data_IF_532037501442
#
_entry.id   IF_532037501442
#
_cell.length_a   1.000
_cell.length_b   1.000
_cell.length_c   1.000
_cell.angle_alpha   90.00
_cell.angle_beta   90.00
_cell.angle_gamma   90.00
#
_symmetry.space_group_name_H-M   'P 1'
#
loop_
_entity.id
_entity.type
_entity.pdbx_description
1 polymer ?
#
# COMPACT_ATOMS: atom_id res chain seq x y z
N UNK A 1 -14.05 -9.07 -1.31
CA UNK A 1 -12.95 -7.58 -1.99
C UNK A 1 -11.77 -7.91 -0.94
N UNK A 2 -10.98 -8.43 -1.05
CA UNK A 2 -9.29 -8.29 0.02
C UNK A 2 -8.92 -6.85 -0.06
N UNK A 3 -9.50 -5.86 0.17
CA UNK A 3 -9.01 -4.81 0.41
C UNK A 3 -7.79 -4.54 1.48
N UNK A 4 -6.61 -4.69 0.50
CA UNK A 4 -5.28 -4.24 1.26
C UNK A 4 -5.50 -2.98 1.93
N UNK A 5 -4.69 -3.39 3.51
CA UNK A 5 -4.43 -2.23 4.16
C UNK A 5 -4.21 -0.79 3.49
N UNK A 6 -4.83 0.43 4.29
CA UNK A 6 -4.11 1.64 3.57
C UNK A 6 -2.81 1.77 4.14
N UNK A 7 -2.43 2.35 3.46
CA UNK A 7 -0.74 2.68 3.90
C UNK A 7 -1.07 3.36 5.38
N UNK A 8 -0.13 2.90 6.28
CA UNK A 8 0.18 3.68 7.40
C UNK A 8 0.33 4.69 7.96
N UNK A 9 1.52 5.45 6.14
CA UNK A 9 2.08 7.01 6.18
C UNK A 9 1.34 8.01 5.72
N UNK A 10 0.83 7.53 4.99
CA UNK A 10 -0.43 8.41 3.81
C UNK A 10 -1.60 8.16 4.11
N UNK A 11 -2.21 7.02 5.22
CA UNK A 11 -3.50 6.79 4.83
C UNK A 11 -4.02 6.24 3.23
N UNK A 12 -3.40 6.24 2.34
CA UNK A 12 -4.07 5.84 0.81
C UNK A 12 -4.02 4.21 0.96
N UNK A 13 -5.72 4.73 0.43
CA UNK A 13 -6.38 3.53 0.18
C UNK A 13 -5.67 2.07 -0.84
N UNK A 14 -4.90 2.97 -2.09
CA UNK A 14 -4.62 2.28 -2.76
C UNK A 14 -2.89 1.67 -2.47
N UNK A 15 -2.59 0.78 -1.78
CA UNK A 15 -1.57 0.00 -1.61
C UNK A 15 -1.86 -1.42 -2.82
N UNK A 16 -0.61 -1.69 -3.23
CA UNK A 16 -0.01 -2.80 -3.74
C UNK A 16 1.05 -3.99 -3.73
N UNK A 17 0.58 -4.81 -3.61
CA UNK A 17 1.66 -5.90 -3.39
C UNK A 17 2.47 -6.50 -4.73
N UNK A 18 3.71 -5.83 -4.45
CA UNK A 18 5.05 -6.18 -5.14
C UNK A 18 6.22 -7.32 -4.87
N UNK A 19 5.97 -8.28 -5.60
CA UNK A 19 6.85 -9.04 -4.81
C UNK A 19 6.91 -10.05 -3.29
N UNK A 20 5.40 -9.77 -2.77
CA UNK A 20 5.26 -10.15 -1.27
C UNK A 20 5.59 -8.32 -0.17
N UNK A 21 5.89 -7.71 -1.01
CA UNK A 21 5.96 -6.12 -0.37
C UNK A 21 4.92 -5.48 -0.65
N UNK A 22 4.66 -4.65 0.39
CA UNK A 22 3.18 -3.82 0.16
C UNK A 22 3.67 -2.01 -0.19
N UNK A 23 3.66 -2.01 -1.38
CA UNK A 23 4.09 -0.79 -1.53
C UNK A 23 3.15 0.39 -2.14
N UNK A 24 3.10 1.40 -1.54
CA UNK A 24 2.14 2.75 -1.68
C UNK A 24 2.60 3.64 -2.76
N UNK A 25 1.58 4.04 -3.85
CA UNK A 25 2.26 4.69 -5.20
C UNK A 25 2.07 6.09 -4.59
N UNK A 26 1.71 6.21 -3.42
CA UNK A 26 1.46 7.88 -3.19
C UNK A 26 2.95 8.22 -2.13
N UNK A 27 3.40 7.82 -1.76
CA UNK A 27 4.53 7.90 -0.75
C UNK A 27 5.88 6.71 -1.02
N UNK A 28 5.50 6.01 -1.82
CA UNK A 28 7.10 4.78 -2.15
C UNK A 28 7.78 4.38 -0.90
N UNK A 29 6.30 3.84 0.28
CA UNK A 29 6.66 3.41 1.48
C UNK A 29 6.51 1.83 0.84
N UNK A 30 7.25 1.11 1.03
CA UNK A 30 7.56 -0.47 0.83
C UNK A 30 7.02 -1.44 2.47
#
# INVERSE_FOLDING_TARGET
MTALPNCPQCNSEYTYEDGGMFVCPECAHE
#
